data_IF_438901236302
#
_entry.id   IF_438901236302
#
_cell.length_a   1.000
_cell.length_b   1.000
_cell.length_c   1.000
_cell.angle_alpha   90.00
_cell.angle_beta   90.00
_cell.angle_gamma   90.00
#
_symmetry.space_group_name_H-M   'P 1'
#
loop_
_entity.id
_entity.type
_entity.pdbx_description
1 polymer ?
#
# COMPACT_ATOMS: atom_id res chain seq x y z
N UNK A 1 23.94 -1.89 0.87
CA UNK A 1 23.22 -3.04 0.88
C UNK A 1 21.79 -3.06 0.65
N UNK A 2 21.09 -4.07 0.32
CA UNK A 2 19.72 -4.41 0.79
C UNK A 2 19.06 -5.15 -0.07
N UNK A 3 18.58 -5.92 1.09
CA UNK A 3 17.92 -7.53 1.24
C UNK A 3 16.24 -6.86 0.78
N UNK A 4 15.14 -7.39 0.18
CA UNK A 4 14.16 -7.18 0.06
C UNK A 4 12.83 -8.44 -0.28
N UNK A 5 11.71 -8.94 0.60
CA UNK A 5 10.93 -9.71 0.33
C UNK A 5 10.58 -9.17 -1.37
N UNK A 6 10.28 -10.04 -2.46
CA UNK A 6 9.26 -9.97 -4.08
C UNK A 6 8.10 -10.53 -3.40
N UNK A 7 7.57 -10.04 -4.51
CA UNK A 7 5.95 -9.69 -4.37
C UNK A 7 4.87 -11.22 -4.43
N UNK A 8 5.68 -12.15 -4.76
CA UNK A 8 5.14 -13.48 -4.64
C UNK A 8 5.15 -14.19 -2.86
N UNK A 9 6.23 -13.75 -2.75
CA UNK A 9 6.26 -13.91 -1.07
C UNK A 9 5.44 -13.27 -0.13
N UNK A 10 5.46 -12.19 -0.60
CA UNK A 10 4.20 -11.14 0.24
C UNK A 10 3.04 -11.47 0.36
N UNK A 11 2.57 -11.63 -1.15
CA UNK A 11 1.14 -12.10 -1.66
C UNK A 11 0.76 -13.63 -0.85
N UNK A 12 1.87 -14.34 -0.18
CA UNK A 12 1.67 -15.57 -0.01
C UNK A 12 1.36 -15.66 1.73
N UNK A 13 1.32 -14.23 2.28
CA UNK A 13 1.01 -14.14 3.64
C UNK A 13 -0.25 -14.21 3.71
N UNK A 14 -0.88 -14.87 5.16
CA UNK A 14 -1.98 -15.26 5.47
C UNK A 14 -2.60 -13.89 5.70
N UNK A 15 -1.87 -12.91 5.80
CA UNK A 15 -2.71 -11.59 6.60
C UNK A 15 -1.56 -10.22 6.11
N UNK A 16 -2.11 -9.35 5.25
CA UNK A 16 -1.47 -8.59 4.70
C UNK A 16 -1.92 -7.02 4.90
N UNK A 17 -1.23 -6.41 5.86
CA UNK A 17 -1.76 -5.23 6.40
C UNK A 17 -0.52 -4.08 6.19
N UNK A 18 -1.02 -2.70 5.20
CA UNK A 18 -0.83 -1.65 4.97
C UNK A 18 -1.04 -0.75 5.73
N UNK A 19 0.00 0.00 6.34
CA UNK A 19 0.09 1.07 7.04
C UNK A 19 0.45 2.45 6.47
N UNK A 20 -0.37 3.61 6.76
CA UNK A 20 -0.17 4.92 5.93
C UNK A 20 -0.60 6.11 6.84
N UNK A 21 0.43 6.68 7.09
CA UNK A 21 1.04 7.62 8.13
C UNK A 21 1.24 9.05 7.40
N UNK A 22 1.19 9.79 8.11
CA UNK A 22 1.75 11.14 7.82
C UNK A 22 0.81 12.34 6.38
N UNK A 23 1.20 13.56 6.75
CA UNK A 23 0.92 14.56 5.36
C UNK A 23 1.30 13.60 4.45
N UNK A 24 2.64 13.68 4.44
CA UNK A 24 3.53 13.40 2.98
C UNK A 24 2.95 12.55 2.31
N UNK A 25 1.68 11.54 2.67
CA UNK A 25 1.38 10.34 2.20
C UNK A 25 0.31 11.11 1.10
N UNK A 26 -0.84 11.90 1.78
CA UNK A 26 -2.55 12.24 0.91
C UNK A 26 -1.81 12.50 -0.41
N UNK A 27 -0.83 13.08 -1.08
CA UNK A 27 -1.07 13.00 -2.24
C UNK A 27 -0.93 11.36 -3.27
N UNK A 28 -0.17 10.18 -2.52
CA UNK A 28 0.24 9.06 -3.34
C UNK A 28 -0.85 9.00 -2.51
N UNK A 29 -1.80 8.31 -1.78
CA UNK A 29 -2.79 7.92 -1.48
C UNK A 29 -4.14 8.19 -2.59
N UNK A 30 -4.03 10.01 -2.62
CA UNK A 30 -5.80 10.30 -3.45
C UNK A 30 -5.15 9.57 -4.98
N UNK A 31 -3.61 9.73 -5.67
CA UNK A 31 -3.62 9.45 -6.77
C UNK A 31 -4.02 7.47 -6.74
N UNK A 32 -3.37 6.99 -5.69
CA UNK A 32 -3.81 5.22 -6.24
C UNK A 32 -5.56 5.35 -5.86
N UNK A 33 -6.28 6.22 -4.76
CA UNK A 33 -7.82 5.90 -5.23
C UNK A 33 -8.09 6.45 -6.29
N UNK A 34 -7.76 7.04 -6.88
CA UNK A 34 -8.62 7.89 -8.17
C UNK A 34 -7.92 6.89 -9.49
N UNK A 35 -7.36 6.52 -9.41
CA UNK A 35 -6.47 5.67 -10.29
C UNK A 35 -5.30 6.12 -11.10
N UNK A 36 -5.21 7.73 -10.91
CA UNK A 36 -4.39 8.92 -11.29
C UNK A 36 -3.35 8.28 -12.10
N UNK A 37 -2.19 7.56 -10.92
CA UNK A 37 -0.80 7.10 -11.18
C UNK A 37 -1.39 5.57 -11.33
N UNK A 38 -0.68 4.79 -12.75
CA UNK A 38 -0.29 3.11 -12.56
C UNK A 38 0.90 2.63 -12.59
N UNK A 39 1.10 1.38 -11.84
CA UNK A 39 1.77 0.72 -11.72
C UNK A 39 2.97 0.98 -11.05
N UNK A 40 2.44 1.23 -9.99
CA UNK A 40 3.04 1.60 -8.50
C UNK A 40 3.41 -0.04 -7.93
N UNK A 41 4.57 -0.16 -7.10
CA UNK A 41 4.55 -1.27 -6.64
C UNK A 41 3.68 -1.95 -5.37
N UNK A 42 3.07 -1.35 -4.95
CA UNK A 42 1.41 -1.71 -3.70
C UNK A 42 0.48 -1.73 -4.92
N UNK A 43 0.13 -1.22 -5.77
CA UNK A 43 -0.97 -1.61 -6.69
C UNK A 43 -0.42 -2.79 -7.40
N UNK A 44 0.78 -3.58 -7.45
CA UNK A 44 1.05 -5.09 -7.71
C UNK A 44 0.61 -6.46 -6.65
N UNK A 45 0.44 -5.39 -5.27
CA UNK A 45 0.18 -6.57 -4.21
C UNK A 45 -0.76 -6.99 -4.62
N UNK A 46 -1.17 -8.42 -4.97
CA UNK A 46 -2.00 -9.28 -4.93
C UNK A 46 -2.43 -10.49 -3.51
N UNK A 47 -2.85 -10.16 -2.28
CA UNK A 47 -2.66 -11.59 -0.99
C UNK A 47 -3.82 -12.35 -1.86
N UNK A 48 -3.48 -12.89 -1.17
CA UNK A 48 -4.33 -14.44 -1.31
C UNK A 48 -5.45 -14.90 0.09
N UNK A 49 -4.76 -14.10 0.77
CA UNK A 49 -5.47 -14.56 2.04
C UNK A 49 -5.66 -12.83 2.91
N UNK A 50 -6.22 -12.31 4.25
CA UNK A 50 -7.00 -11.05 4.36
C UNK A 50 -5.65 -9.91 4.05
N UNK A 51 -6.44 -8.99 3.17
CA UNK A 51 -5.70 -7.72 2.74
C UNK A 51 -6.57 -6.26 3.53
N UNK A 52 -5.65 -5.37 4.71
CA UNK A 52 -6.01 -4.34 4.80
C UNK A 52 -5.29 -3.07 4.42
N UNK A 53 -6.02 -2.33 4.86
CA UNK A 53 -5.54 -0.81 5.06
C UNK A 53 -5.64 -0.37 5.97
N UNK A 54 -4.66 1.02 6.76
CA UNK A 54 -5.06 1.84 7.91
C UNK A 54 -4.03 2.84 7.57
N UNK A 55 -5.06 3.72 7.46
CA UNK A 55 -4.84 5.42 7.30
C UNK A 55 -4.87 6.39 8.46
N UNK A 56 -3.99 7.27 9.18
CA UNK A 56 -4.60 8.37 9.59
C UNK A 56 -5.24 9.76 8.80
N UNK A 57 -5.51 10.11 9.86
CA UNK A 57 -6.28 11.57 8.87
C UNK A 57 -5.37 12.20 8.18
N UNK A 58 -3.96 12.64 8.56
CA UNK A 58 -3.55 13.56 7.53
C UNK A 58 -3.09 12.78 6.04
N UNK A 59 -3.16 10.97 6.35
CA UNK A 59 -2.58 10.53 5.38
C UNK A 59 -3.65 10.41 4.25
N UNK A 60 -5.09 10.85 4.60
CA UNK A 60 -6.38 10.66 4.02
C UNK A 60 -6.64 12.09 3.53
N UNK A 61 -5.56 13.32 3.89
CA UNK A 61 -5.64 14.51 3.59
C UNK A 61 -7.31 15.23 4.65
N UNK A 62 -7.31 14.72 5.59
CA UNK A 62 -8.04 14.69 6.51
C UNK A 62 -7.45 15.84 7.79
#
# INVERSE_FOLDING_TARGET
WRVTMTYPTINAARQVIVFIAGEAKAAIVKDITTDAVQGLPIQRLAPQGDYYWYMDAAAAGQ
#
